data_IF_318527203385
#
_entry.id   IF_318527203385
#
_cell.length_a   1.000
_cell.length_b   1.000
_cell.length_c   1.000
_cell.angle_alpha   90.00
_cell.angle_beta   90.00
_cell.angle_gamma   90.00
#
_symmetry.space_group_name_H-M   'P 1'
#
loop_
_entity.id
_entity.type
_entity.pdbx_description
1 polymer ?
#
# COMPACT_ATOMS: atom_id res chain seq x y z
N UNK A 1 45.81 19.90 45.14
CA UNK A 1 44.28 19.92 44.29
C UNK A 1 43.34 19.52 45.36
N UNK A 2 42.57 20.25 45.29
CA UNK A 2 41.51 20.27 46.26
C UNK A 2 40.38 19.26 45.90
N UNK A 3 39.65 18.23 46.65
CA UNK A 3 39.34 16.71 46.55
C UNK A 3 37.53 17.78 46.06
N UNK A 4 37.16 18.93 46.03
CA UNK A 4 35.81 19.18 45.33
C UNK A 4 35.83 19.20 44.02
N UNK A 5 37.29 19.58 43.28
CA UNK A 5 37.39 19.35 41.45
C UNK A 5 37.18 17.94 40.91
N UNK A 6 37.51 16.75 41.78
CA UNK A 6 37.41 15.35 41.33
C UNK A 6 35.49 14.72 41.64
N UNK A 7 34.86 15.55 41.77
CA UNK A 7 33.00 15.27 41.88
C UNK A 7 32.61 15.91 40.73
N UNK A 8 32.97 16.75 40.31
CA UNK A 8 32.44 17.68 38.99
C UNK A 8 32.36 16.58 37.72
N UNK A 9 33.72 15.98 37.33
CA UNK A 9 33.59 15.50 36.56
C UNK A 9 33.26 13.89 36.36
N UNK A 10 32.82 13.60 37.21
CA UNK A 10 31.80 12.63 37.94
C UNK A 10 30.25 12.55 37.11
N UNK A 11 29.85 13.53 37.49
CA UNK A 11 28.38 13.50 36.95
C UNK A 11 28.39 14.07 35.41
N UNK A 12 29.55 14.48 34.91
CA UNK A 12 29.23 14.99 33.45
C UNK A 12 28.87 13.74 33.10
N UNK A 13 29.89 12.58 33.06
CA UNK A 13 30.28 11.15 32.32
C UNK A 13 28.94 10.65 32.27
N UNK A 14 27.98 10.61 33.23
CA UNK A 14 26.87 9.89 33.55
C UNK A 14 25.78 10.13 33.09
N UNK A 15 25.69 11.48 32.45
CA UNK A 15 24.20 12.41 31.46
C UNK A 15 24.81 12.24 29.82
N UNK A 16 26.23 11.90 30.00
CA UNK A 16 26.60 11.54 28.29
C UNK A 16 26.15 9.69 27.56
N UNK A 17 25.88 8.96 28.49
CA UNK A 17 25.97 7.50 28.26
C UNK A 17 24.60 7.02 28.62
N UNK A 18 23.47 7.83 28.68
CA UNK A 18 22.03 8.02 28.91
C UNK A 18 21.35 8.23 27.61
N UNK A 19 22.20 8.62 26.43
CA UNK A 19 21.30 8.89 24.59
C UNK A 19 21.47 7.97 24.06
N UNK A 20 21.85 6.53 24.40
CA UNK A 20 21.98 5.33 23.07
C UNK A 20 21.30 4.53 23.28
N UNK A 21 20.24 3.81 24.24
CA UNK A 21 19.47 3.25 24.46
C UNK A 21 18.26 3.55 24.15
N UNK A 22 17.84 3.29 22.74
CA UNK A 22 16.91 3.37 21.84
C UNK A 22 16.96 3.04 20.67
N UNK A 23 17.79 1.94 20.33
CA UNK A 23 17.41 1.13 18.90
C UNK A 23 16.90 0.10 19.25
N UNK A 24 15.24 0.29 19.28
CA UNK A 24 14.28 -0.88 19.40
C UNK A 24 15.35 -2.03 18.08
N UNK A 25 15.68 -3.09 18.90
CA UNK A 25 16.47 -4.19 18.17
C UNK A 25 15.14 -4.54 17.45
N UNK A 26 15.25 -4.49 16.22
CA UNK A 26 13.94 -5.07 15.03
C UNK A 26 14.66 -6.38 15.13
N UNK A 27 13.72 -7.17 15.42
CA UNK A 27 13.45 -8.62 15.29
C UNK A 27 12.85 -9.29 13.98
N UNK A 28 12.99 -7.94 12.83
CA UNK A 28 12.61 -8.44 11.20
C UNK A 28 13.78 -8.41 10.90
N UNK A 29 14.10 -10.34 10.34
CA UNK A 29 14.75 -10.43 9.04
C UNK A 29 14.67 -9.19 7.84
N UNK A 30 14.52 -8.05 7.76
CA UNK A 30 13.87 -7.45 6.53
C UNK A 30 15.11 -6.74 5.72
N UNK A 31 15.55 -7.34 4.69
CA UNK A 31 16.85 -6.80 4.31
C UNK A 31 16.35 -5.76 3.53
N UNK A 32 17.08 -4.20 3.36
CA UNK A 32 16.88 -2.95 3.18
C UNK A 32 17.32 -3.15 1.77
N UNK A 33 16.87 -2.44 0.53
CA UNK A 33 16.98 -2.33 -0.67
C UNK A 33 17.15 -1.04 -1.33
N UNK A 34 17.68 -0.51 -2.47
CA UNK A 34 17.24 1.01 -2.84
C UNK A 34 15.97 0.97 -3.59
N UNK A 35 15.61 2.14 -3.65
CA UNK A 35 14.01 2.03 -4.20
C UNK A 35 14.18 3.09 -4.95
N UNK A 36 12.94 4.10 -5.96
CA UNK A 36 13.07 5.23 -7.27
C UNK A 36 12.01 5.70 -6.64
N UNK A 37 10.97 5.73 -5.82
CA UNK A 37 9.93 6.47 -5.93
C UNK A 37 8.96 5.42 -4.63
N UNK A 38 6.96 6.55 -4.59
CA UNK A 38 6.29 6.04 -3.82
C UNK A 38 5.08 5.56 -5.07
N UNK A 39 4.14 4.94 -4.32
CA UNK A 39 2.95 4.16 -5.00
C UNK A 39 1.91 5.19 -4.10
N UNK A 40 1.21 5.79 -5.37
CA UNK A 40 -0.40 6.27 -4.81
C UNK A 40 -0.65 6.53 -6.62
N UNK A 41 -2.12 6.59 -6.42
CA UNK A 41 -2.90 7.27 -7.68
C UNK A 41 -2.98 8.48 -8.10
N UNK A 42 -2.89 9.19 -9.10
CA UNK A 42 -2.88 11.07 -9.68
C UNK A 42 -4.39 11.24 -9.56
N UNK A 43 -5.09 10.59 -9.53
CA UNK A 43 -6.76 10.58 -9.22
C UNK A 43 -6.46 11.22 -7.48
N UNK A 44 -6.50 9.97 -6.92
CA UNK A 44 -6.87 10.04 -5.42
C UNK A 44 -5.70 10.96 -4.56
N UNK A 45 -4.20 11.12 -5.11
CA UNK A 45 -3.31 11.75 -4.47
C UNK A 45 -3.69 13.17 -3.78
N UNK A 46 -4.33 14.15 -4.33
CA UNK A 46 -4.80 15.16 -3.32
C UNK A 46 -5.53 14.89 -2.13
N UNK A 47 -5.98 13.73 -2.14
CA UNK A 47 -6.94 13.56 -0.72
C UNK A 47 -6.34 12.87 0.69
N UNK A 48 -5.86 11.84 0.01
CA UNK A 48 -4.09 10.92 0.86
C UNK A 48 -3.06 11.77 1.11
N UNK A 49 -2.26 12.26 -0.22
CA UNK A 49 -0.87 12.69 0.43
C UNK A 49 0.28 12.26 0.35
N UNK A 50 -0.26 10.64 -0.12
CA UNK A 50 0.63 9.81 -0.07
C UNK A 50 2.12 10.15 -1.29
N UNK A 51 2.18 11.28 -1.75
CA UNK A 51 3.04 11.58 -2.44
C UNK A 51 3.99 12.45 -1.76
N UNK A 52 3.76 12.59 -1.07
CA UNK A 52 4.03 14.14 -0.23
C UNK A 52 5.26 13.23 1.22
N UNK A 53 4.79 11.88 1.67
CA UNK A 53 5.49 11.60 2.19
C UNK A 53 7.51 11.24 2.28
N UNK A 54 7.71 11.14 3.02
CA UNK A 54 8.93 11.49 3.20
C UNK A 54 10.41 10.23 3.70
N UNK A 55 11.30 10.40 3.44
CA UNK A 55 12.30 9.09 4.44
C UNK A 55 12.18 7.61 4.65
N UNK A 56 11.69 8.07 3.04
CA UNK A 56 11.22 6.27 2.04
C UNK A 56 12.30 5.32 2.43
N UNK A 57 12.05 3.89 2.73
CA UNK A 57 13.09 3.13 3.01
C UNK A 57 12.73 1.92 2.28
N UNK A 58 12.86 1.31 1.50
CA UNK A 58 12.19 -0.04 0.61
C UNK A 58 13.24 -1.29 1.21
N UNK A 59 12.43 -2.61 1.55
CA UNK A 59 12.99 -4.08 1.66
C UNK A 59 12.57 -4.46 0.68
N UNK A 60 13.28 -5.73 0.40
CA UNK A 60 13.17 -6.46 -0.31
C UNK A 60 11.82 -7.17 -0.48
N UNK A 61 11.60 -7.47 -1.75
CA UNK A 61 9.83 -8.33 -1.78
C UNK A 61 10.03 -9.47 -1.43
N UNK A 62 8.88 -10.25 -1.39
CA UNK A 62 9.29 -11.51 -0.78
C UNK A 62 7.40 -12.22 -1.51
N UNK A 63 7.81 -13.42 -1.37
CA UNK A 63 6.82 -14.22 -2.39
C UNK A 63 5.42 -13.71 -0.84
N UNK A 64 3.76 -13.88 -1.46
CA UNK A 64 2.96 -13.61 -0.61
C UNK A 64 3.03 -14.54 0.68
N UNK A 65 3.01 -16.03 0.01
CA UNK A 65 3.32 -17.11 0.90
C UNK A 65 4.34 -17.11 1.83
N UNK A 66 5.14 -16.65 1.63
CA UNK A 66 5.97 -16.33 2.68
C UNK A 66 5.81 -15.50 3.79
N UNK A 67 5.23 -14.19 3.31
CA UNK A 67 4.61 -13.13 4.36
C UNK A 67 4.35 -13.71 5.85
N UNK A 68 4.06 -14.43 6.12
CA UNK A 68 3.33 -14.88 7.62
C UNK A 68 5.10 -15.61 8.54
N UNK A 69 5.85 -16.20 7.63
CA UNK A 69 7.06 -16.31 8.53
C UNK A 69 8.10 -14.43 8.54
N UNK A 70 8.14 -13.57 7.98
CA UNK A 70 9.28 -12.66 7.82
C UNK A 70 8.82 -11.40 8.21
N UNK A 71 7.26 -10.88 8.52
CA UNK A 71 6.88 -9.43 9.07
C UNK A 71 6.95 -9.57 10.50
N UNK A 72 6.96 -8.06 10.77
CA UNK A 72 6.04 -7.70 12.15
C UNK A 72 4.83 -8.11 12.09
N UNK A 73 4.59 -8.31 13.46
CA UNK A 73 2.78 -8.05 12.88
C UNK A 73 2.25 -7.70 12.88
N UNK A 74 2.29 -6.52 12.94
CA UNK A 74 1.30 -5.16 13.00
C UNK A 74 1.78 -4.94 11.46
N UNK A 75 2.91 -5.30 10.98
CA UNK A 75 2.64 -5.81 9.28
C UNK A 75 1.54 -6.81 8.85
N UNK A 76 2.06 -7.90 9.63
CA UNK A 76 1.40 -8.99 9.20
C UNK A 76 -0.69 -8.93 9.25
N UNK A 77 -1.06 -8.42 10.34
CA UNK A 77 -1.96 -7.97 10.73
C UNK A 77 -2.99 -6.78 9.37
N UNK A 78 -2.08 -6.12 8.41
CA UNK A 78 -2.38 -5.20 7.51
C UNK A 78 -2.87 -5.85 6.19
N UNK A 79 -2.23 -7.28 6.02
CA UNK A 79 -2.43 -7.94 5.20
C UNK A 79 -3.89 -8.66 5.22
N UNK A 80 -4.34 -9.42 4.26
CA UNK A 80 -5.60 -9.97 3.74
C UNK A 80 -5.38 -11.15 3.38
N UNK A 81 -5.56 -12.09 3.10
CA UNK A 81 -5.50 -13.86 2.04
C UNK A 81 -6.36 -13.27 0.98
N UNK A 82 -6.19 -13.33 -0.09
CA UNK A 82 -6.51 -13.10 -1.48
C UNK A 82 -6.61 -14.70 -2.26
N UNK A 83 -7.30 -15.48 -2.21
CA UNK A 83 -7.24 -16.58 -3.02
C UNK A 83 -6.96 -16.18 -4.89
N UNK A 84 -6.10 -16.57 -4.86
CA UNK A 84 -5.43 -16.05 -6.50
C UNK A 84 -6.72 -16.95 -7.55
N UNK A 85 -7.14 -17.42 -6.86
CA UNK A 85 -7.93 -18.54 -8.26
C UNK A 85 -9.51 -17.79 -8.24
N UNK A 86 -9.47 -16.35 -7.54
CA UNK A 86 -10.97 -15.70 -7.51
C UNK A 86 -10.79 -14.68 -8.95
N UNK A 87 -9.39 -14.16 -9.03
CA UNK A 87 -9.30 -13.27 -10.13
C UNK A 87 -9.33 -13.99 -11.69
N UNK A 88 -9.92 -12.90 -12.00
CA UNK A 88 -10.05 -13.20 -13.85
C UNK A 88 -9.16 -13.62 -14.83
N UNK A 89 -7.67 -13.74 -14.15
CA UNK A 89 -6.93 -13.92 -14.90
C UNK A 89 -5.41 -15.40 -14.47
N UNK A 90 -4.99 -15.63 -15.12
CA UNK A 90 -3.74 -16.54 -14.36
C UNK A 90 -2.47 -15.60 -13.85
N UNK A 91 -2.52 -15.63 -12.44
CA UNK A 91 -1.44 -15.97 -11.71
C UNK A 91 -0.25 -16.11 -11.92
N UNK A 92 0.88 -16.09 -12.37
CA UNK A 92 2.02 -16.19 -12.86
C UNK A 92 3.25 -15.39 -11.66
N UNK A 93 2.74 -14.61 -11.27
CA UNK A 93 3.89 -14.05 -10.16
C UNK A 93 2.84 -13.58 -8.95
N UNK A 94 3.03 -13.66 -7.68
CA UNK A 94 2.36 -13.51 -6.41
C UNK A 94 3.66 -12.66 -5.26
N UNK A 95 3.58 -11.07 -5.50
CA UNK A 95 4.47 -10.91 -4.72
C UNK A 95 4.49 -9.69 -3.57
N UNK A 96 5.12 -9.33 -2.46
CA UNK A 96 4.57 -8.37 -1.56
C UNK A 96 5.98 -7.40 -1.48
N UNK A 97 5.19 -6.36 -1.10
CA UNK A 97 6.17 -4.97 -1.55
C UNK A 97 6.03 -4.35 0.18
N UNK A 98 7.01 -4.12 0.72
CA UNK A 98 6.90 -3.56 2.16
C UNK A 98 7.89 -2.37 1.96
N UNK A 99 7.54 -0.69 2.34
CA UNK A 99 8.13 0.04 2.23
C UNK A 99 7.25 1.17 3.45
N UNK A 100 8.57 1.60 4.53
CA UNK A 100 8.46 2.47 5.58
C UNK A 100 8.62 3.88 4.70
N UNK A 101 8.02 4.82 5.09
CA UNK A 101 7.72 6.28 5.39
C UNK A 101 7.69 7.12 6.71
N UNK A 102 7.80 8.09 6.31
CA UNK A 102 7.19 9.34 7.48
C UNK A 102 5.96 10.31 6.20
N UNK A 103 4.97 10.93 7.05
CA UNK A 103 3.88 11.18 6.48
C UNK A 103 4.28 12.71 7.23
N UNK A 104 3.92 14.26 6.90
CA UNK A 104 4.00 15.54 6.81
C UNK A 104 4.30 15.79 8.04
N UNK A 105 3.91 15.09 9.16
CA UNK A 105 3.90 15.52 10.79
C UNK A 105 5.04 14.63 11.06
N UNK A 106 5.78 13.89 10.16
CA UNK A 106 7.08 13.28 11.05
C UNK A 106 6.53 11.84 11.49
N UNK A 107 5.43 11.41 11.81
CA UNK A 107 4.93 10.14 12.19
C UNK A 107 5.74 8.90 10.76
N UNK A 108 6.06 7.52 11.36
CA UNK A 108 6.10 6.63 10.57
C UNK A 108 4.67 6.10 10.55
N UNK A 109 4.77 5.43 8.75
CA UNK A 109 3.93 5.03 8.15
C UNK A 109 4.34 3.80 7.36
N UNK A 110 3.69 2.11 7.72
CA UNK A 110 3.84 1.24 6.69
C UNK A 110 2.92 1.04 5.70
N UNK A 111 3.37 0.87 4.57
CA UNK A 111 2.79 0.90 3.06
C UNK A 111 3.32 -0.58 2.54
N UNK A 112 2.11 -1.78 2.67
CA UNK A 112 2.05 -2.93 1.85
C UNK A 112 1.46 -2.86 0.56
N UNK A 113 2.18 -3.39 -0.24
CA UNK A 113 2.04 -3.32 -1.17
C UNK A 113 1.59 -5.04 -1.66
N UNK A 114 -0.03 -5.52 -2.50
CA UNK A 114 0.56 -7.07 -3.19
C UNK A 114 0.19 -7.36 -4.15
N UNK A 115 0.66 -8.02 -5.33
CA UNK A 115 1.18 -7.84 -6.44
C UNK A 115 0.60 -8.91 -7.09
N UNK A 116 -0.32 -9.33 -7.73
CA UNK A 116 -0.26 -10.58 -8.22
C UNK A 116 -0.88 -10.41 -9.68
N UNK A 117 0.20 -10.86 -10.57
CA UNK A 117 0.54 -10.53 -12.23
C UNK A 117 0.41 -11.90 -12.86
N UNK A 118 -0.27 -11.84 -14.13
CA UNK A 118 -0.06 -12.47 -15.53
C UNK A 118 0.58 -12.14 -16.49
N UNK A 119 1.82 -13.17 -16.97
CA UNK A 119 2.38 -12.63 -17.70
C UNK A 119 2.31 -13.42 -19.32
N UNK A 120 2.66 -12.60 -20.33
CA UNK A 120 2.59 -12.84 -21.98
C UNK A 120 3.27 -13.78 -22.04
N UNK A 121 3.83 -14.33 -23.74
CA UNK A 121 4.68 -15.25 -24.13
C UNK A 121 5.67 -14.30 -23.90
N UNK A 122 6.21 -13.08 -23.93
CA UNK A 122 7.26 -12.34 -23.44
C UNK A 122 7.78 -11.77 -22.32
N UNK A 123 7.13 -12.85 -21.25
CA UNK A 123 7.48 -12.39 -19.55
C UNK A 123 6.92 -10.57 -19.56
N UNK A 124 6.36 -9.88 -20.33
CA UNK A 124 5.69 -8.82 -20.05
C UNK A 124 4.53 -9.23 -19.28
N UNK A 125 4.19 -7.81 -17.90
CA UNK A 125 3.00 -7.90 -17.82
C UNK A 125 1.71 -7.83 -18.38
N UNK A 126 0.88 -8.37 -18.57
CA UNK A 126 -0.41 -8.79 -19.17
C UNK A 126 -1.91 -8.26 -18.74
N UNK A 127 -1.92 -8.57 -17.59
CA UNK A 127 -3.25 -8.34 -16.14
C UNK A 127 -2.24 -8.42 -15.06
N UNK A 128 -2.88 -7.77 -14.37
CA UNK A 128 -2.39 -7.61 -13.17
C UNK A 128 -4.07 -7.10 -11.98
N UNK A 129 -3.90 -7.60 -10.65
CA UNK A 129 -4.37 -7.20 -9.70
C UNK A 129 -3.43 -6.70 -8.32
N UNK A 130 -3.35 -5.70 -8.00
CA UNK A 130 -2.28 -4.65 -6.73
C UNK A 130 -3.07 -4.15 -5.75
N UNK A 131 -2.64 -4.31 -4.95
CA UNK A 131 -3.60 -4.00 -3.67
C UNK A 131 -2.65 -2.97 -2.86
N UNK A 132 -2.60 -1.95 -2.57
CA UNK A 132 -1.69 -1.38 -1.74
C UNK A 132 -2.48 -0.85 -0.25
N UNK A 133 -2.29 -1.16 0.52
CA UNK A 133 -2.60 -0.87 2.17
C UNK A 133 -1.74 -0.28 2.98
N UNK A 134 -1.71 1.24 3.28
CA UNK A 134 -1.34 2.20 4.06
C UNK A 134 -1.90 2.53 4.87
N UNK A 135 -1.09 2.13 6.55
CA UNK A 135 -1.72 3.17 7.88
C UNK A 135 -1.67 4.17 7.34
N UNK A 136 -2.87 4.58 7.69
CA UNK A 136 -3.16 6.33 8.27
C UNK A 136 -4.32 6.27 9.26
N UNK A 137 -4.02 7.46 10.02
CA UNK A 137 -5.07 7.63 11.29
C UNK A 137 -6.18 8.44 11.24
N UNK A 138 -5.91 9.21 9.92
CA UNK A 138 -7.07 10.36 9.37
C UNK A 138 -7.73 9.26 8.46
N UNK A 139 -8.85 9.58 8.53
CA UNK A 139 -10.01 8.91 6.87
C UNK A 139 -9.70 10.44 5.96
N UNK A 140 -8.88 10.13 4.64
CA UNK A 140 -8.81 10.99 3.87
C UNK A 140 -10.07 11.25 2.98
N UNK A 141 -10.83 10.14 3.72
CA UNK A 141 -12.59 9.89 2.76
C UNK A 141 -13.00 11.26 3.72
N UNK A 142 -12.92 11.45 4.64
CA UNK A 142 -13.98 12.56 5.46
C UNK A 142 -14.43 14.16 4.70
N UNK A 143 -13.16 14.39 4.09
CA UNK A 143 -13.25 15.65 3.69
C UNK A 143 -13.56 15.68 2.33
N UNK A 144 -14.22 14.56 1.82
CA UNK A 144 -14.10 13.77 -0.09
C UNK A 144 -15.37 13.69 -0.31
N UNK A 145 -16.14 15.12 -0.53
CA UNK A 145 -17.45 14.79 -1.32
C UNK A 145 -17.28 14.74 -2.78
N UNK A 146 -17.45 13.94 -3.09
CA UNK A 146 -17.93 13.61 -4.66
C UNK A 146 -18.74 12.77 -5.10
N UNK A 147 -19.67 13.71 -5.42
CA UNK A 147 -20.75 13.20 -6.05
C UNK A 147 -20.36 13.37 -7.95
N UNK A 148 -19.44 13.79 -8.35
CA UNK A 148 -19.21 13.44 -9.87
C UNK A 148 -19.07 11.85 -10.64
N UNK A 149 -19.83 11.72 -11.49
CA UNK A 149 -19.64 10.59 -11.89
C UNK A 149 -19.03 10.00 -13.26
N UNK A 150 -17.63 10.90 -13.46
CA UNK A 150 -16.33 10.98 -14.11
C UNK A 150 -15.45 11.84 -14.17
N UNK A 151 -14.09 11.25 -14.22
CA UNK A 151 -12.68 11.49 -13.50
C UNK A 151 -12.47 12.98 -14.61
N UNK A 152 -11.05 13.67 -14.73
CA UNK A 152 -11.21 14.74 -15.14
C UNK A 152 -10.09 14.45 -16.80
N UNK A 153 -10.45 13.03 -17.02
CA UNK A 153 -10.31 12.76 -18.42
C UNK A 153 -11.75 11.60 -18.95
N UNK A 154 -12.81 11.65 -18.63
CA UNK A 154 -14.45 11.42 -19.03
C UNK A 154 -13.97 9.57 -18.58
N UNK A 155 -13.38 8.87 -17.29
CA UNK A 155 -13.56 7.89 -17.18
C UNK A 155 -14.58 7.62 -15.95
N UNK A 156 -15.54 6.75 -16.00
CA UNK A 156 -16.34 6.77 -14.96
C UNK A 156 -15.89 6.36 -13.69
N UNK A 157 -16.63 7.29 -12.49
CA UNK A 157 -16.76 7.54 -11.24
C UNK A 157 -17.77 6.60 -10.65
N UNK A 158 -17.82 5.62 -10.05
CA UNK A 158 -19.13 4.95 -8.86
C UNK A 158 -18.45 5.36 -7.22
N UNK A 159 -19.45 5.67 -6.59
CA UNK A 159 -19.19 5.86 -5.23
C UNK A 159 -20.57 4.58 -4.66
N UNK A 160 -19.55 3.67 -3.98
CA UNK A 160 -20.27 2.47 -3.82
C UNK A 160 -20.78 2.14 -2.22
N UNK A 161 -21.31 1.41 -1.91
CA UNK A 161 -20.81 1.14 0.04
C UNK A 161 -19.66 -0.04 -0.25
N UNK A 162 -19.43 0.22 0.96
CA UNK A 162 -17.99 -0.55 1.33
C UNK A 162 -18.99 -1.19 2.91
N UNK A 163 -19.29 -0.56 3.75
CA UNK A 163 -20.20 -1.12 4.64
C UNK A 163 -21.27 0.25 4.69
N UNK A 164 -22.41 0.06 5.50
CA UNK A 164 -23.52 1.16 5.75
C UNK A 164 -23.17 2.66 5.94
N UNK A 165 -21.72 2.51 6.22
CA UNK A 165 -21.54 4.02 6.81
C UNK A 165 -19.79 4.47 5.89
N UNK A 166 -19.69 3.76 5.19
CA UNK A 166 -18.53 3.91 4.98
C UNK A 166 -18.32 3.89 2.99
N UNK A 167 -18.00 4.41 2.21
CA UNK A 167 -17.98 4.45 1.02
C UNK A 167 -16.78 3.42 0.19
N UNK A 168 -16.50 3.25 -0.85
CA UNK A 168 -15.47 2.82 -1.64
C UNK A 168 -15.85 3.33 -3.09
N UNK A 169 -15.09 3.95 -3.64
CA UNK A 169 -14.87 4.84 -5.09
C UNK A 169 -13.99 3.62 -5.71
N UNK A 170 -14.77 3.37 -7.18
CA UNK A 170 -14.63 2.85 -8.08
C UNK A 170 -14.35 3.33 -9.64
N UNK A 171 -12.99 3.49 -9.94
CA UNK A 171 -12.58 4.12 -10.83
C UNK A 171 -13.01 3.01 -12.25
N UNK A 172 -13.41 3.26 -13.96
CA UNK A 172 -13.39 2.09 -14.07
C UNK A 172 -13.04 3.35 -15.84
N UNK A 173 -11.80 2.48 -16.09
CA UNK A 173 -11.39 3.30 -17.73
C UNK A 173 -12.68 3.24 -18.63
N UNK A 174 -13.15 4.03 -19.30
CA UNK A 174 -14.32 4.20 -20.29
C UNK A 174 -13.83 4.93 -21.40
N UNK A 175 -12.20 5.43 -20.98
CA UNK A 175 -12.00 6.12 -22.34
C UNK A 175 -10.21 5.96 -22.47
N UNK A 176 -9.82 6.61 -24.05
CA UNK A 176 -8.42 5.71 -24.21
C UNK A 176 -7.36 7.12 -23.48
N UNK A 177 -7.98 7.66 -22.35
CA UNK A 177 -6.77 8.32 -21.75
C UNK A 177 -7.43 7.90 -19.56
N UNK A 178 -6.02 8.19 -18.77
CA UNK A 178 -6.10 7.81 -17.43
C UNK A 178 -5.33 8.45 -16.98
N UNK A 179 -5.25 9.35 -16.26
CA UNK A 179 -4.41 9.42 -14.69
C UNK A 179 -3.15 7.83 -14.51
N UNK A 180 -2.24 8.13 -14.12
CA UNK A 180 -1.32 7.48 -13.75
C UNK A 180 -2.01 6.73 -11.87
N UNK A 181 -2.08 5.51 -12.08
CA UNK A 181 -1.49 4.29 -11.07
C UNK A 181 -0.25 4.00 -10.90
N UNK A 182 0.26 3.98 -9.85
CA UNK A 182 1.26 4.14 -9.34
C UNK A 182 1.91 2.88 -8.76
N UNK A 183 2.47 1.79 -8.93
CA UNK A 183 2.59 0.42 -7.89
C UNK A 183 4.17 0.29 -8.28
N UNK A 184 4.66 -0.73 -6.87
CA UNK A 184 5.81 -1.11 -6.98
C UNK A 184 5.99 -2.52 -7.81
N UNK A 185 7.34 -2.30 -8.78
CA UNK A 185 7.62 -3.64 -8.73
C UNK A 185 9.54 -3.96 -8.94
N UNK A 186 9.53 -5.50 -8.83
CA UNK A 186 11.34 -5.15 -9.23
C UNK A 186 12.35 -5.41 -9.88
N UNK A 187 13.23 -4.81 -9.84
CA UNK A 187 14.42 -5.00 -10.69
C UNK A 187 15.78 -5.05 -10.36
N UNK A 188 16.53 -5.23 -11.01
CA UNK A 188 18.10 -5.48 -11.18
C UNK A 188 18.98 -4.01 -10.16
N UNK A 189 18.42 -3.11 -10.36
CA UNK A 189 18.88 -1.97 -8.97
C UNK A 189 17.70 -2.36 -7.70
N UNK A 190 16.46 -2.67 -7.68
CA UNK A 190 16.14 -2.98 -6.38
C UNK A 190 14.20 -2.43 -6.59
N UNK A 191 13.65 -2.25 -5.33
CA UNK A 191 12.45 -1.50 -6.19
C UNK A 191 12.28 -0.16 -6.83
N UNK A 192 11.39 -0.59 -7.73
CA UNK A 192 11.35 0.47 -8.68
C UNK A 192 9.64 0.68 -8.64
N UNK A 193 8.83 2.32 -8.93
CA UNK A 193 7.71 2.46 -9.50
C UNK A 193 6.78 2.32 -10.82
N UNK A 194 6.45 1.86 -10.93
CA UNK A 194 5.59 1.91 -12.68
C UNK A 194 4.24 2.62 -12.34
N UNK A 195 4.31 3.05 -13.91
CA UNK A 195 2.82 4.17 -13.66
C UNK A 195 2.02 3.17 -14.75
N UNK A 196 0.75 2.70 -14.92
CA UNK A 196 -0.22 2.32 -15.73
C UNK A 196 -1.16 3.25 -15.65
N UNK A 197 -2.34 2.53 -17.03
CA UNK A 197 -3.51 2.89 -16.79
C UNK A 197 -4.06 1.87 -15.87
N UNK A 198 -5.12 2.00 -15.44
CA UNK A 198 -5.97 0.88 -14.15
C UNK A 198 -7.46 1.11 -13.80
N UNK A 199 -8.26 0.05 -13.68
CA UNK A 199 -9.23 0.29 -13.26
C UNK A 199 -8.90 0.57 -11.93
N UNK A 200 -9.09 1.49 -11.19
CA UNK A 200 -9.02 1.59 -9.42
C UNK A 200 -10.13 1.32 -8.80
N UNK A 201 -10.20 0.93 -7.16
CA UNK A 201 -10.42 0.68 -6.10
C UNK A 201 -9.62 1.92 -5.29
N UNK A 202 -10.93 2.69 -4.29
CA UNK A 202 -10.14 3.74 -3.21
C UNK A 202 -11.15 3.28 -1.85
N UNK A 203 -10.55 3.30 -0.97
CA UNK A 203 -11.50 3.09 0.36
C UNK A 203 -10.73 3.17 1.54
N UNK A 204 -11.26 3.92 2.29
CA UNK A 204 -10.51 3.76 3.67
C UNK A 204 -11.42 2.98 4.69
N UNK A 205 -10.58 2.22 5.30
CA UNK A 205 -11.26 1.04 6.26
C UNK A 205 -10.31 1.05 8.01
N UNK A 206 -10.70 1.08 8.87
CA UNK A 206 -10.30 0.22 10.06
C UNK A 206 -8.30 1.01 9.97
N UNK A 207 -8.54 2.64 10.02
CA UNK A 207 -6.80 3.10 9.69
C UNK A 207 -6.19 2.86 8.97
N UNK A 208 -6.90 1.96 7.54
CA UNK A 208 -5.96 2.26 6.72
C UNK A 208 -6.79 2.28 5.26
N UNK A 209 -5.29 2.95 4.12
CA UNK A 209 -6.04 3.62 3.19
C UNK A 209 -5.53 2.22 2.00
N UNK A 210 -6.73 2.05 1.43
CA UNK A 210 -6.68 1.04 0.51
C UNK A 210 -6.74 1.64 -1.13
N UNK A 211 -5.95 1.32 -1.89
CA UNK A 211 -5.99 1.45 -2.85
C UNK A 211 -5.48 0.75 -3.88
N UNK A 212 -6.67 0.23 -4.99
CA UNK A 212 -6.32 -1.30 -4.87
C UNK A 212 -6.72 -1.06 -6.79
N UNK A 213 -5.51 -1.23 -7.45
CA UNK A 213 -5.79 -1.33 -9.00
C UNK A 213 -5.87 -2.39 -9.81
N UNK A 214 -6.62 -2.67 -10.99
CA UNK A 214 -6.70 -3.56 -11.78
C UNK A 214 -6.52 -3.55 -13.58
N UNK A 215 -6.34 -4.06 -14.24
CA UNK A 215 -5.97 -4.81 -15.53
C UNK A 215 -6.21 -5.86 -15.72
N UNK A 216 -7.57 -6.05 -17.18
CA UNK A 216 -7.78 -7.24 -17.40
C UNK A 216 -8.27 -6.38 -18.94
N UNK A 217 -8.84 -7.61 -19.98
CA UNK A 217 -9.12 -7.78 -21.16
C UNK A 217 -10.12 -6.75 -20.95
N UNK A 218 -9.98 -5.40 -22.32
CA UNK A 218 -11.13 -4.55 -22.32
C UNK A 218 -12.15 -5.34 -22.17
N UNK A 219 -12.48 -6.07 -23.42
CA UNK A 219 -13.84 -6.94 -23.77
C UNK A 219 -14.62 -7.71 -22.70
N UNK A 220 -13.44 -7.87 -21.65
CA UNK A 220 -14.83 -8.77 -20.19
C UNK A 220 -14.44 -7.70 -19.10
N UNK A 221 -14.18 -6.45 -18.96
CA UNK A 221 -14.30 -5.33 -18.42
C UNK A 221 -15.87 -4.78 -18.30
N UNK A 222 -16.45 -5.67 -18.44
CA UNK A 222 -18.28 -5.56 -18.36
C UNK A 222 -18.82 -4.95 -17.02
N UNK A 223 -20.01 -4.60 -17.13
CA UNK A 223 -20.77 -4.50 -15.72
C UNK A 223 -20.60 -5.30 -14.87
N UNK A 224 -20.64 -7.16 -15.18
CA UNK A 224 -20.90 -8.09 -14.45
C UNK A 224 -19.33 -7.97 -13.46
N UNK A 225 -18.30 -7.91 -14.63
CA UNK A 225 -17.02 -8.04 -14.39
C UNK A 225 -16.63 -7.14 -12.98
N UNK A 226 -17.14 -5.86 -13.41
CA UNK A 226 -16.97 -4.53 -12.29
C UNK A 226 -17.39 -4.78 -11.09
N UNK A 227 -18.77 -5.43 -10.89
CA UNK A 227 -19.52 -5.76 -9.78
C UNK A 227 -18.46 -6.83 -9.33
N UNK A 228 -18.39 -8.30 -10.10
CA UNK A 228 -17.02 -9.04 -9.52
C UNK A 228 -15.85 -8.30 -8.60
N UNK A 229 -15.16 -7.54 -9.16
CA UNK A 229 -13.86 -7.25 -8.93
C UNK A 229 -14.51 -6.10 -7.49
N UNK A 230 -15.44 -5.69 -7.68
CA UNK A 230 -16.01 -4.80 -6.45
C UNK A 230 -16.05 -5.53 -4.88
N UNK A 231 -17.04 -6.69 -5.33
CA UNK A 231 -17.05 -7.72 -4.18
C UNK A 231 -15.91 -8.63 -3.82
N UNK A 232 -15.16 -8.94 -4.53
CA UNK A 232 -13.69 -9.37 -4.49
C UNK A 232 -12.65 -8.40 -3.38
N UNK A 233 -12.86 -6.82 -3.79
CA UNK A 233 -12.39 -6.04 -2.82
C UNK A 233 -12.92 -5.64 -1.82
N UNK A 234 -14.34 -5.67 -1.57
CA UNK A 234 -15.20 -5.85 -0.32
C UNK A 234 -14.77 -7.11 0.60
N UNK A 235 -14.96 -8.28 0.15
CA UNK A 235 -14.19 -9.28 0.78
C UNK A 235 -12.72 -9.16 1.44
N UNK A 236 -11.87 -8.90 0.39
CA UNK A 236 -10.46 -8.54 0.62
C UNK A 236 -10.49 -7.53 2.21
N UNK A 237 -11.18 -6.44 1.77
CA UNK A 237 -11.16 -5.56 3.05
C UNK A 237 -11.73 -5.57 4.11
N UNK A 238 -12.73 -6.26 3.98
CA UNK A 238 -13.91 -6.76 5.41
C UNK A 238 -13.53 -7.93 6.15
N UNK A 239 -13.39 -8.73 5.24
CA UNK A 239 -12.69 -10.10 5.67
C UNK A 239 -11.60 -10.27 7.05
N UNK A 240 -10.97 -8.80 7.09
CA UNK A 240 -9.86 -8.75 8.05
C UNK A 240 -10.03 -8.46 9.51
N UNK A 241 -11.04 -9.43 9.66
CA UNK A 241 -11.78 -8.50 11.26
C UNK A 241 -12.73 -10.34 11.68
N UNK A 242 -13.07 -11.41 11.40
CA UNK A 242 -13.83 -12.56 11.81
C UNK A 242 -12.24 -13.89 12.14
N UNK A 243 -12.44 -13.73 13.44
CA UNK A 243 -11.37 -15.38 13.72
C UNK A 243 -12.24 -16.40 13.21
N UNK A 244 -11.78 -17.00 12.08
CA UNK A 244 -12.49 -18.49 11.81
C UNK A 244 -12.77 -18.94 13.36
N UNK A 245 -13.95 -19.21 13.80
CA UNK A 245 -14.24 -20.27 15.15
C UNK A 245 -13.55 -21.64 14.61
#
# INVERSE_FOLDING_TARGET
MTPEKLSSFLFLLIFIGSILFGCSIDKSKLVKVKGTDLTYSEYFKAYDYLDERKNVAYYKPFLINEAESSLPDQVKNTMNNLDPNKLPFKVDEAKAFLVTSKDKDGKVQNQIQLSYLSKDEYEQTDHFFIISVTESDENPLELYDKTDEFDTVGNKLKKEDLTENLPIYQQVLSTNGALLYRYYDENEKGVATVGTAANEFYAYYDGHIYHIGYLIDTEKNDEKMQEKMLQLVREYIITSKFPSD
#
